data_IF_761541930131
#
_entry.id   IF_761541930131
#
_cell.length_a   1.000
_cell.length_b   1.000
_cell.length_c   1.000
_cell.angle_alpha   90.00
_cell.angle_beta   90.00
_cell.angle_gamma   90.00
#
_symmetry.space_group_name_H-M   'P 1'
#
loop_
_entity.id
_entity.type
_entity.pdbx_description
1 polymer ?
#
# COMPACT_ATOMS: atom_id res chain seq x y z
N UNK A 1 21.22 2.07 14.88
CA UNK A 1 20.52 2.07 13.07
C UNK A 1 20.26 3.42 12.68
N UNK A 2 20.50 3.83 11.39
CA UNK A 2 20.07 5.33 11.08
C UNK A 2 19.03 5.36 10.59
N UNK A 3 17.89 6.28 10.74
CA UNK A 3 16.38 6.49 10.20
C UNK A 3 16.36 6.47 9.24
N UNK A 4 15.46 6.45 8.24
CA UNK A 4 15.04 6.95 7.04
C UNK A 4 15.54 8.42 6.63
N UNK A 5 15.18 9.49 7.33
CA UNK A 5 15.56 10.83 7.39
C UNK A 5 16.72 11.19 7.72
N UNK A 6 17.74 10.23 7.94
CA UNK A 6 19.21 10.65 8.27
C UNK A 6 19.67 10.02 7.04
N UNK A 7 18.73 9.94 6.11
CA UNK A 7 19.74 9.42 4.15
C UNK A 7 19.69 10.20 3.49
N UNK A 8 18.65 11.56 3.90
CA UNK A 8 18.08 12.84 3.07
C UNK A 8 19.21 12.59 2.82
N UNK A 9 19.75 13.09 1.23
CA UNK A 9 20.50 14.20 1.31
C UNK A 9 20.53 15.77 0.70
N UNK A 10 21.12 16.79 1.18
CA UNK A 10 20.88 18.26 0.73
C UNK A 10 20.95 18.59 -0.61
N UNK A 11 19.76 18.63 -0.84
CA UNK A 11 19.49 19.12 -1.99
C UNK A 11 19.35 20.80 -2.88
N UNK A 12 19.99 21.04 -3.83
CA UNK A 12 20.43 21.90 -4.04
C UNK A 12 19.54 23.00 -4.98
N UNK A 13 19.43 22.46 -5.67
CA UNK A 13 18.37 21.80 -7.15
C UNK A 13 16.54 21.46 -7.23
N UNK A 14 16.21 21.61 -7.57
CA UNK A 14 14.50 21.11 -7.96
C UNK A 14 15.12 19.75 -8.86
N UNK A 15 16.34 19.96 -9.39
CA UNK A 15 16.59 18.69 -10.27
C UNK A 15 17.25 17.75 -9.74
N UNK A 16 17.87 17.73 -8.02
CA UNK A 16 18.14 16.60 -7.00
C UNK A 16 16.92 16.25 -6.23
N UNK A 17 15.91 16.90 -6.12
CA UNK A 17 15.20 16.98 -5.10
C UNK A 17 14.36 15.63 -6.47
N UNK A 18 14.00 16.10 -7.62
CA UNK A 18 13.31 14.90 -8.57
C UNK A 18 14.13 13.70 -8.49
N UNK A 19 15.54 13.70 -8.59
CA UNK A 19 16.34 12.61 -8.75
C UNK A 19 16.21 11.71 -7.12
N UNK A 20 16.37 12.46 -6.53
CA UNK A 20 16.58 11.67 -5.06
C UNK A 20 14.89 10.64 -4.84
N UNK A 21 13.70 11.71 -5.27
CA UNK A 21 12.33 11.10 -5.36
C UNK A 21 12.04 9.92 -6.40
N UNK A 22 12.06 10.41 -7.69
CA UNK A 22 12.22 9.17 -8.59
C UNK A 22 13.02 8.35 -8.19
N UNK A 23 14.15 7.98 -8.04
CA UNK A 23 15.29 6.96 -7.27
C UNK A 23 14.42 5.72 -6.24
N UNK A 24 13.78 6.62 -5.25
CA UNK A 24 12.78 6.05 -4.36
C UNK A 24 11.43 5.42 -4.66
N UNK A 25 11.14 6.05 -5.90
CA UNK A 25 9.57 5.31 -6.18
C UNK A 25 10.22 4.32 -7.51
N UNK A 26 11.21 4.31 -8.18
CA UNK A 26 11.80 2.83 -8.43
C UNK A 26 11.84 2.00 -7.64
N UNK A 27 11.86 2.04 -6.28
CA UNK A 27 12.05 0.90 -5.00
C UNK A 27 10.41 0.75 -4.52
N UNK A 28 9.88 1.88 -4.25
CA UNK A 28 8.70 1.79 -3.91
C UNK A 28 7.19 1.38 -4.61
N UNK A 29 7.82 1.59 -6.36
CA UNK A 29 6.62 1.14 -7.21
C UNK A 29 6.70 -1.12 -7.19
N UNK A 30 7.70 -1.37 -7.36
CA UNK A 30 7.54 -2.93 -7.25
C UNK A 30 7.46 -3.12 -5.92
N UNK A 31 7.33 -2.85 -5.11
CA UNK A 31 6.85 -2.90 -3.39
C UNK A 31 5.82 -3.21 -2.96
N UNK A 32 4.75 -2.05 -3.19
CA UNK A 32 2.96 -1.93 -3.64
C UNK A 32 2.62 -2.95 -4.67
N UNK A 33 2.96 -3.27 -5.87
CA UNK A 33 2.66 -3.81 -6.59
C UNK A 33 2.88 -5.22 -5.36
N UNK A 34 4.01 -5.84 -5.33
CA UNK A 34 4.09 -7.60 -4.53
C UNK A 34 3.00 -7.30 -3.18
N UNK A 35 2.95 -5.99 -2.88
CA UNK A 35 1.82 -5.66 -1.54
C UNK A 35 0.65 -5.87 -2.41
N UNK A 36 0.14 -5.44 -3.46
CA UNK A 36 -0.94 -5.66 -3.56
C UNK A 36 -1.56 -7.41 -4.48
N UNK A 37 -0.39 -7.74 -4.83
CA UNK A 37 -0.16 -9.56 -4.95
C UNK A 37 -1.06 -9.99 -3.64
N UNK A 38 -0.10 -9.92 -2.33
CA UNK A 38 -0.20 -10.68 -1.69
C UNK A 38 -1.76 -10.21 -0.71
N UNK A 39 -2.86 -8.87 -1.30
CA UNK A 39 -3.66 -8.50 -0.75
C UNK A 39 -4.80 -9.26 -1.41
N UNK A 40 -4.52 -9.58 -2.83
CA UNK A 40 -5.39 -10.19 -3.64
C UNK A 40 -5.38 -11.72 -3.47
N UNK A 41 -4.29 -12.74 -2.54
CA UNK A 41 -4.59 -13.81 -2.20
C UNK A 41 -5.24 -14.02 -0.93
N UNK A 42 -5.36 -12.82 -0.12
CA UNK A 42 -6.39 -12.23 0.43
C UNK A 42 -8.13 -13.05 0.52
N UNK A 43 -8.05 -12.68 -1.15
CA UNK A 43 -9.60 -12.57 -1.72
C UNK A 43 -9.58 -14.61 -1.91
N UNK A 44 -9.01 -14.80 -2.26
CA UNK A 44 -8.57 -16.42 -2.50
C UNK A 44 -8.77 -17.08 -1.25
N UNK A 45 -8.34 -16.74 -0.10
CA UNK A 45 -8.43 -17.48 1.16
C UNK A 45 -9.66 -17.17 1.78
N UNK A 46 -10.20 -15.92 1.60
CA UNK A 46 -11.08 -15.35 2.81
C UNK A 46 -12.76 -16.09 1.83
N UNK A 47 -12.72 -16.46 0.58
CA UNK A 47 -14.01 -16.95 -0.21
C UNK A 47 -15.34 -16.52 0.32
N UNK A 48 -15.41 -14.83 0.36
CA UNK A 48 -16.05 -14.12 0.70
C UNK A 48 -16.07 -12.64 0.83
N UNK A 49 -16.95 -12.32 -0.19
CA UNK A 49 -17.07 -10.78 -0.22
C UNK A 49 -17.15 -9.49 0.34
N UNK A 50 -17.99 -9.98 1.57
CA UNK A 50 -18.02 -9.24 2.80
C UNK A 50 -16.90 -8.50 3.84
N UNK A 51 -15.81 -9.66 3.71
CA UNK A 51 -14.60 -9.73 4.26
C UNK A 51 -13.40 -9.31 3.56
N UNK A 52 -14.03 -8.61 2.36
CA UNK A 52 -12.73 -7.27 2.00
C UNK A 52 -12.50 -6.27 2.52
N UNK A 53 -13.23 -6.02 3.12
CA UNK A 53 -12.91 -4.68 3.77
C UNK A 53 -12.65 -5.43 5.72
N UNK A 54 -12.04 -5.08 6.11
CA UNK A 54 -11.62 -5.22 7.66
C UNK A 54 -10.82 -4.35 7.97
N UNK A 55 -12.27 -3.65 9.07
CA UNK A 55 -11.36 -2.61 9.99
C UNK A 55 -10.77 -3.03 11.06
N UNK A 56 -10.83 -3.49 12.01
CA UNK A 56 -9.92 -3.97 12.19
C UNK A 56 -8.30 -4.12 12.16
N UNK A 57 -8.30 -4.76 10.95
CA UNK A 57 -6.61 -5.15 10.26
C UNK A 57 -6.44 -3.83 9.64
N UNK A 58 -7.50 -3.34 9.49
CA UNK A 58 -7.10 -1.70 8.45
C UNK A 58 -6.56 -0.80 9.96
N UNK A 59 -6.88 -0.49 11.11
CA UNK A 59 -6.63 0.15 12.25
C UNK A 59 -5.15 -0.80 12.58
N UNK A 60 -5.07 -1.76 13.12
CA UNK A 60 -3.64 -2.47 13.32
C UNK A 60 -2.62 -2.34 12.67
N UNK A 61 -2.49 -1.91 10.70
CA UNK A 61 -1.75 -1.56 9.80
C UNK A 61 -1.48 0.13 10.24
N UNK A 62 -2.40 1.24 10.68
CA UNK A 62 -2.31 2.24 10.50
C UNK A 62 -1.34 2.42 11.99
N UNK A 63 -1.97 1.74 13.17
CA UNK A 63 -0.53 1.93 14.36
C UNK A 63 0.18 1.53 14.17
N UNK A 64 0.81 0.37 13.46
CA UNK A 64 1.96 -0.29 13.41
C UNK A 64 2.79 0.81 12.14
N UNK A 65 1.98 1.62 11.56
CA UNK A 65 3.11 2.69 10.39
C UNK A 65 2.80 3.98 10.69
N UNK A 66 2.22 4.10 11.98
CA UNK A 66 2.32 5.40 12.33
C UNK A 66 3.16 5.38 13.52
N UNK A 67 3.49 4.40 14.47
CA UNK A 67 4.68 3.68 15.20
C UNK A 67 5.81 3.89 14.63
N UNK A 68 6.07 3.36 13.22
CA UNK A 68 7.29 3.27 12.52
C UNK A 68 7.82 4.88 11.68
N UNK A 69 6.90 5.21 10.96
CA UNK A 69 6.86 6.61 11.01
C UNK A 69 8.17 7.41 11.91
N UNK A 70 7.40 7.67 13.32
CA UNK A 70 8.03 8.21 14.10
C UNK A 70 9.66 7.53 14.90
N UNK A 71 9.18 6.51 14.56
CA UNK A 71 10.93 5.89 14.57
C UNK A 71 11.88 6.17 13.42
N UNK A 72 11.47 6.23 12.26
CA UNK A 72 11.80 6.66 11.43
C UNK A 72 12.44 8.12 11.08
N UNK A 73 11.77 9.01 11.97
CA UNK A 73 11.95 10.76 12.02
C UNK A 73 11.10 11.23 10.82
N UNK A 74 9.73 10.23 10.42
CA UNK A 74 9.03 11.11 9.55
C UNK A 74 7.67 11.71 10.23
N UNK A 75 6.51 12.07 9.50
CA UNK A 75 5.40 12.41 10.86
C UNK A 75 4.44 11.25 10.77
N UNK A 76 3.87 10.35 11.39
CA UNK A 76 2.56 9.67 11.45
C UNK A 76 1.78 9.99 10.94
N UNK A 77 0.75 11.26 10.73
CA UNK A 77 -0.63 11.47 9.93
C UNK A 77 0.03 11.65 8.63
N UNK A 78 1.06 11.78 7.97
CA UNK A 78 1.28 11.41 6.72
C UNK A 78 1.19 10.05 6.23
N UNK A 79 2.01 9.37 6.88
CA UNK A 79 1.54 8.20 6.78
C UNK A 79 0.83 7.60 6.80
N UNK A 80 0.09 7.54 8.14
CA UNK A 80 -1.19 7.19 8.21
C UNK A 80 -2.63 7.46 6.34
N UNK A 81 -2.16 8.77 6.25
CA UNK A 81 -3.04 9.11 4.97
C UNK A 81 -3.20 8.24 4.16
N UNK A 82 -1.27 8.33 3.71
CA UNK A 82 -1.01 7.38 2.46
C UNK A 82 -1.23 5.78 2.69
N UNK A 83 -1.32 4.75 3.91
CA UNK A 83 -1.60 4.18 4.41
C UNK A 83 -3.10 3.33 3.93
N UNK A 84 -3.95 4.48 4.40
CA UNK A 84 -5.23 4.35 4.36
C UNK A 84 -5.78 4.57 2.68
N UNK A 85 -5.41 5.83 2.03
CA UNK A 85 -5.76 5.57 0.83
C UNK A 85 -5.36 4.17 -0.40
N UNK A 86 -4.07 3.78 0.10
CA UNK A 86 -3.36 2.81 -0.26
C UNK A 86 -4.48 1.38 -0.27
N UNK A 87 -5.02 1.33 1.29
CA UNK A 87 -5.63 0.32 1.12
C UNK A 87 -7.01 -0.01 0.59
N UNK A 88 -7.69 1.90 0.76
CA UNK A 88 -8.76 2.08 -0.19
C UNK A 88 -8.88 1.72 -1.86
N UNK A 89 -7.61 1.92 -2.38
CA UNK A 89 -7.27 1.52 -3.59
C UNK A 89 -7.19 0.09 -3.79
N UNK A 90 -6.68 -0.46 -2.97
CA UNK A 90 -6.60 -2.23 -3.09
C UNK A 90 -7.87 -3.04 -2.89
N UNK A 91 -8.88 -2.66 -2.24
CA UNK A 91 -9.81 -2.63 -1.72
C UNK A 91 -10.73 -2.52 -3.05
N UNK A 92 -10.87 -1.30 -3.32
CA UNK A 92 -11.36 -1.15 -5.08
C UNK A 92 -10.77 -1.86 -5.86
N UNK A 93 -9.88 -2.19 -6.39
CA UNK A 93 -9.24 -3.02 -7.27
C UNK A 93 -9.43 -4.38 -6.73
N UNK A 94 -9.88 -5.34 -5.55
CA UNK A 94 -9.95 -6.72 -5.71
C UNK A 94 -11.44 -6.59 -5.90
N UNK A 95 -12.43 -5.73 -5.18
CA UNK A 95 -13.83 -5.67 -5.87
C UNK A 95 -14.20 -6.27 -7.36
N UNK A 96 -13.37 -5.15 -7.98
CA UNK A 96 -13.36 -5.18 -9.54
C UNK A 96 -12.69 -7.08 -10.08
N UNK A 97 -11.52 -7.13 -9.94
CA UNK A 97 -11.22 -8.54 -9.39
C UNK A 97 -12.03 -9.22 -9.76
N UNK A 98 -12.79 -9.62 -8.46
CA UNK A 98 -13.10 -10.48 -7.76
C UNK A 98 -15.01 -10.52 -9.16
N UNK A 99 -15.41 -9.26 -9.15
CA UNK A 99 -16.77 -9.40 -10.25
C UNK A 99 -16.55 -9.64 -11.72
N UNK A 100 -14.85 -9.62 -12.04
CA UNK A 100 -14.59 -9.80 -13.36
C UNK A 100 -14.61 -11.80 -13.33
N UNK A 101 -13.54 -12.18 -12.18
CA UNK A 101 -13.81 -13.64 -12.21
C UNK A 101 -15.40 -14.85 -11.72
N UNK A 102 -15.95 -13.59 -11.42
CA UNK A 102 -17.49 -14.33 -11.49
C UNK A 102 -18.09 -14.27 -12.94
N UNK A 103 -18.04 -12.91 -13.57
CA UNK A 103 -18.24 -12.61 -14.83
C UNK A 103 -17.74 -14.04 -15.94
N UNK A 104 -16.61 -14.02 -15.86
CA UNK A 104 -15.74 -15.05 -16.66
C UNK A 104 -16.09 -16.39 -16.27
N UNK A 105 -17.21 -17.45 -14.93
CA UNK A 105 -17.36 -18.30 -14.33
C UNK A 105 -18.52 -19.19 -15.01
N UNK A 106 -19.30 -18.78 -16.06
CA UNK A 106 -20.08 -19.39 -16.63
C UNK A 106 -20.25 -20.30 -17.94
N UNK A 107 -19.88 -21.36 -18.45
CA UNK A 107 -20.11 -21.64 -19.32
C UNK A 107 -21.46 -22.11 -19.46
N UNK A 108 -22.38 -21.40 -19.90
CA UNK A 108 -24.07 -22.31 -20.22
C UNK A 108 -24.01 -23.23 -21.34
N UNK A 109 -24.47 -24.62 -20.78
CA UNK A 109 -24.38 -25.42 -21.74
C UNK A 109 -25.23 -25.22 -22.71
#
# INVERSE_FOLDING_TARGET
MTRAIDKVEDCNTMADVRRNVNALDDILVPLLVERGGYMTQAAKVKNNPELVRDEDRIETIVSRVRERAALEGGQPDVIEAIYRAMMEAYIAYEHRELARLQAGGTPRE
#
